data_IF_111530688773
#
_entry.id   IF_111530688773
#
_cell.length_a   1.000
_cell.length_b   1.000
_cell.length_c   1.000
_cell.angle_alpha   90.00
_cell.angle_beta   90.00
_cell.angle_gamma   90.00
#
_symmetry.space_group_name_H-M   'P 1'
#
loop_
_entity.id
_entity.type
_entity.pdbx_description
1 polymer ?
#
# COMPACT_ATOMS: atom_id res chain seq x y z
N UNK A 1 7.95 -11.57 49.35
CA UNK A 1 7.47 -12.90 49.17
C UNK A 1 8.14 -13.35 48.46
N UNK A 2 9.28 -13.56 47.49
CA UNK A 2 10.15 -14.16 46.74
C UNK A 2 11.22 -14.46 47.83
N UNK A 3 11.44 -13.94 48.69
CA UNK A 3 12.19 -14.20 49.70
C UNK A 3 12.09 -15.20 50.78
N UNK A 4 10.67 -14.86 51.45
CA UNK A 4 10.12 -15.99 51.99
C UNK A 4 9.56 -17.47 51.33
N UNK A 5 9.69 -17.30 50.17
CA UNK A 5 9.45 -18.49 49.55
C UNK A 5 11.15 -19.60 49.24
N UNK A 6 12.28 -18.41 49.22
CA UNK A 6 13.48 -19.20 49.19
C UNK A 6 13.80 -19.34 50.91
N UNK A 7 13.49 -18.48 51.46
CA UNK A 7 13.54 -19.18 53.36
C UNK A 7 12.62 -20.67 53.92
N UNK A 8 11.53 -20.17 53.25
CA UNK A 8 10.77 -21.84 53.68
C UNK A 8 11.20 -23.00 52.26
N UNK A 9 11.79 -22.77 51.30
CA UNK A 9 12.61 -23.68 50.61
C UNK A 9 14.05 -24.13 51.58
N UNK A 10 14.58 -23.33 52.66
CA UNK A 10 15.63 -23.15 53.14
C UNK A 10 15.11 -24.17 54.60
N UNK A 11 14.26 -23.93 55.10
CA UNK A 11 13.90 -23.93 56.34
C UNK A 11 12.83 -25.93 56.42
N UNK A 12 12.22 -25.64 55.80
CA UNK A 12 11.41 -26.74 55.27
C UNK A 12 10.88 -27.46 53.99
N UNK A 13 12.24 -27.57 53.58
CA UNK A 13 11.93 -28.41 52.05
C UNK A 13 11.04 -29.52 51.58
N UNK A 14 10.18 -30.29 52.44
CA UNK A 14 9.30 -30.93 52.54
C UNK A 14 8.27 -30.96 52.11
N UNK A 15 7.95 -29.74 52.72
CA UNK A 15 6.71 -29.12 52.74
C UNK A 15 6.71 -28.10 51.61
N UNK A 16 7.69 -26.95 51.41
CA UNK A 16 7.47 -26.19 50.66
C UNK A 16 8.24 -26.26 49.27
N UNK A 17 9.03 -27.38 48.89
CA UNK A 17 9.46 -27.39 47.71
C UNK A 17 8.45 -28.37 46.61
N UNK A 18 6.89 -29.00 47.49
CA UNK A 18 6.12 -29.65 46.08
C UNK A 18 5.38 -28.72 45.96
N UNK A 19 4.86 -27.02 46.68
CA UNK A 19 4.14 -26.70 46.34
C UNK A 19 4.67 -25.70 45.65
N UNK A 20 5.90 -25.26 45.66
CA UNK A 20 6.41 -24.45 44.77
C UNK A 20 7.21 -25.36 43.31
N UNK A 21 6.87 -26.69 43.33
CA UNK A 21 7.21 -27.02 42.15
C UNK A 21 6.07 -27.52 41.36
N UNK A 22 5.09 -27.81 41.91
CA UNK A 22 3.21 -27.33 41.49
C UNK A 22 3.40 -26.22 41.09
N UNK A 23 3.30 -24.91 41.48
CA UNK A 23 3.29 -23.56 40.97
C UNK A 23 4.10 -23.04 39.83
N UNK A 24 5.79 -23.51 40.07
CA UNK A 24 7.07 -23.78 38.64
C UNK A 24 6.04 -24.53 37.64
N UNK A 25 5.35 -25.45 37.45
CA UNK A 25 4.59 -26.54 36.55
C UNK A 25 3.45 -25.58 36.09
N UNK A 26 2.91 -25.50 36.69
CA UNK A 26 1.50 -24.27 36.82
C UNK A 26 1.98 -23.00 35.47
N UNK A 27 3.01 -22.46 36.05
CA UNK A 27 3.83 -21.24 35.12
C UNK A 27 4.45 -21.98 33.96
N UNK A 28 5.30 -23.14 33.92
CA UNK A 28 6.01 -23.63 32.61
C UNK A 28 4.41 -24.04 31.83
N UNK A 29 3.74 -24.45 31.86
CA UNK A 29 2.39 -24.69 31.26
C UNK A 29 1.69 -23.18 30.35
N UNK A 30 1.53 -22.40 31.47
CA UNK A 30 0.70 -21.16 31.22
C UNK A 30 1.95 -20.67 29.95
N UNK A 31 2.99 -20.97 30.45
CA UNK A 31 4.52 -19.74 28.91
C UNK A 31 4.00 -20.59 27.99
N UNK A 32 3.96 -22.09 27.69
CA UNK A 32 4.46 -22.65 26.97
C UNK A 32 3.06 -22.63 25.76
N UNK A 33 2.10 -22.28 26.46
CA UNK A 33 0.55 -22.03 25.68
C UNK A 33 0.89 -20.47 25.24
N UNK A 34 1.17 -19.57 26.65
CA UNK A 34 1.42 -18.61 25.71
C UNK A 34 2.57 -17.84 24.47
N UNK A 35 3.76 -18.83 24.39
CA UNK A 35 4.90 -18.49 23.68
C UNK A 35 4.41 -19.09 22.09
N UNK A 36 3.56 -20.36 22.14
CA UNK A 36 3.16 -21.04 21.38
C UNK A 36 1.52 -20.18 20.82
N UNK A 37 1.22 -19.79 21.47
CA UNK A 37 0.24 -18.48 20.61
C UNK A 37 0.40 -17.38 20.36
N UNK A 38 1.68 -16.23 21.00
CA UNK A 38 2.49 -15.49 20.39
C UNK A 38 2.94 -16.08 19.19
N UNK A 39 4.05 -17.00 19.00
CA UNK A 39 4.57 -17.65 17.37
C UNK A 39 4.00 -17.51 16.89
N UNK A 40 2.47 -18.06 16.87
CA UNK A 40 1.23 -18.61 15.70
C UNK A 40 1.39 -17.08 15.32
N UNK A 41 0.64 -16.24 16.47
CA UNK A 41 0.44 -14.24 16.11
C UNK A 41 1.59 -14.11 15.14
N UNK A 42 2.68 -13.70 15.79
CA UNK A 42 3.78 -13.27 15.17
C UNK A 42 4.04 -13.58 13.42
N UNK A 43 3.88 -15.24 13.60
CA UNK A 43 3.77 -15.30 11.98
C UNK A 43 3.09 -15.27 11.02
N UNK A 44 1.76 -14.91 11.74
CA UNK A 44 0.43 -14.59 11.11
C UNK A 44 0.62 -13.05 10.69
N UNK A 45 1.08 -12.45 11.78
CA UNK A 45 1.62 -10.60 11.62
C UNK A 45 2.37 -10.77 10.44
N UNK A 46 3.35 -11.24 10.29
CA UNK A 46 4.55 -11.30 9.83
C UNK A 46 4.49 -11.33 8.16
N UNK A 47 4.03 -12.41 7.96
CA UNK A 47 3.19 -12.98 6.89
C UNK A 47 2.19 -12.29 6.26
N UNK A 48 1.30 -11.36 6.52
CA UNK A 48 0.27 -10.50 6.28
C UNK A 48 0.74 -9.40 6.35
N UNK A 49 1.98 -8.54 6.59
CA UNK A 49 2.18 -7.24 7.03
C UNK A 49 4.07 -7.57 5.78
N UNK A 50 4.31 -8.65 5.37
CA UNK A 50 5.62 -8.77 5.03
C UNK A 50 6.10 -7.61 3.55
N UNK A 51 5.16 -8.07 2.97
CA UNK A 51 5.35 -7.05 1.39
C UNK A 51 4.70 -5.49 1.79
N UNK A 52 3.80 -5.68 2.71
CA UNK A 52 3.77 -4.24 2.78
C UNK A 52 5.02 -3.53 3.60
N UNK A 53 5.68 -3.85 4.41
CA UNK A 53 6.66 -3.47 5.03
C UNK A 53 8.20 -3.47 4.12
N UNK A 54 7.85 -3.98 3.06
CA UNK A 54 9.01 -3.99 1.74
C UNK A 54 8.39 -2.75 1.28
N UNK A 55 7.66 -2.07 1.35
CA UNK A 55 7.31 -0.80 0.84
C UNK A 55 7.24 0.34 1.88
N UNK A 56 8.29 1.02 1.80
CA UNK A 56 8.41 2.08 2.76
C UNK A 56 8.02 3.50 2.28
N UNK A 57 8.14 3.36 0.69
CA UNK A 57 7.74 4.54 0.23
C UNK A 57 5.91 4.73 -0.28
N UNK A 58 5.61 3.65 -0.10
CA UNK A 58 4.06 3.82 -0.51
C UNK A 58 3.21 4.68 -0.14
N UNK A 59 2.94 5.21 0.96
CA UNK A 59 2.19 5.66 1.65
C UNK A 59 3.24 6.83 1.80
N UNK A 60 3.79 7.86 1.24
CA UNK A 60 4.81 8.68 1.39
C UNK A 60 4.13 9.21 -0.05
N UNK A 61 4.33 8.55 -0.86
CA UNK A 61 3.99 8.57 -2.69
C UNK A 61 2.50 8.65 -2.32
N UNK A 62 1.58 7.99 -2.08
CA UNK A 62 0.14 7.62 -1.74
C UNK A 62 -0.36 9.47 -1.06
N UNK A 63 0.12 10.02 -0.46
CA UNK A 63 0.04 11.32 0.27
C UNK A 63 0.82 12.59 -0.88
N UNK A 64 1.62 12.39 -1.34
CA UNK A 64 2.31 13.34 -2.68
C UNK A 64 1.50 12.89 -2.96
N UNK A 65 0.99 12.05 -3.91
CA UNK A 65 0.51 11.85 -5.99
C UNK A 65 -1.24 12.42 -5.00
N UNK A 66 -1.98 12.17 -4.16
CA UNK A 66 -3.00 12.42 -3.82
C UNK A 66 -3.44 13.28 -3.44
N UNK A 67 -2.16 14.91 -3.28
CA UNK A 67 -1.95 16.18 -2.89
C UNK A 67 -1.74 16.79 -4.44
N UNK A 68 -1.14 16.22 -5.27
CA UNK A 68 -0.57 16.88 -6.81
C UNK A 68 -1.52 16.57 -7.38
N UNK A 69 -2.13 15.32 -7.95
CA UNK A 69 -3.25 15.59 -8.83
C UNK A 69 -4.37 16.01 -8.87
N UNK A 70 -5.00 16.59 -7.62
CA UNK A 70 -6.08 17.46 -7.05
C UNK A 70 -5.99 18.73 -7.86
N UNK A 71 -7.15 19.28 -8.79
CA UNK A 71 -7.44 20.22 -9.55
C UNK A 71 -6.82 21.26 -9.22
N UNK A 72 -7.15 21.66 -7.83
CA UNK A 72 -6.66 22.93 -7.32
C UNK A 72 -5.26 23.64 -7.66
N UNK A 73 -4.41 21.84 -7.27
CA UNK A 73 -2.65 22.04 -7.48
C UNK A 73 -2.58 22.29 -8.85
N UNK A 74 -3.29 21.40 -9.82
CA UNK A 74 -3.03 21.28 -11.26
C UNK A 74 -3.46 22.93 -12.11
N UNK A 75 -4.17 23.34 -11.14
CA UNK A 75 -5.07 24.79 -11.37
C UNK A 75 -3.75 25.89 -11.67
N UNK A 76 -3.12 25.61 -9.72
CA UNK A 76 -2.58 26.56 -9.58
C UNK A 76 -1.02 26.64 -10.50
N UNK A 77 -0.50 25.10 -10.84
CA UNK A 77 0.65 25.43 -11.56
C UNK A 77 0.38 25.86 -12.89
N UNK A 78 -0.87 25.98 -13.54
CA UNK A 78 -0.82 26.94 -14.66
C UNK A 78 -1.05 28.21 -14.89
N UNK A 79 -1.45 28.45 -13.50
CA UNK A 79 -1.88 29.72 -13.23
C UNK A 79 -0.12 30.55 -12.61
N UNK A 80 0.81 29.58 -12.04
CA UNK A 80 1.99 30.41 -11.94
C UNK A 80 2.80 30.17 -13.36
N UNK A 81 2.76 29.19 -14.09
CA UNK A 81 3.26 29.26 -15.23
C UNK A 81 3.19 30.27 -16.38
N UNK A 82 1.49 30.85 -15.81
CA UNK A 82 1.27 31.55 -17.12
C UNK A 82 1.58 33.22 -16.25
N UNK A 83 1.63 33.33 -15.02
CA UNK A 83 1.86 34.50 -14.67
C UNK A 83 3.50 35.01 -14.79
N UNK A 84 4.53 33.23 -14.74
CA UNK A 84 6.18 34.06 -14.78
C UNK A 84 6.03 34.06 -16.26
N UNK A 85 5.55 33.72 -17.17
CA UNK A 85 5.40 33.87 -18.82
C UNK A 85 4.78 35.68 -19.00
N UNK A 86 4.28 36.28 -18.76
CA UNK A 86 3.28 37.56 -18.14
C UNK A 86 4.55 38.51 -17.96
N UNK A 87 5.42 38.03 -17.34
CA UNK A 87 6.07 38.64 -16.62
C UNK A 87 7.66 39.06 -17.44
N UNK A 88 7.77 37.74 -18.32
CA UNK A 88 9.09 38.27 -19.19
C UNK A 88 8.89 38.51 -20.55
N UNK A 89 7.28 38.99 -21.44
CA UNK A 89 7.12 40.59 -22.09
C UNK A 89 7.20 39.28 -23.18
N UNK A 90 7.62 38.01 -23.34
CA UNK A 90 7.79 37.07 -24.69
C UNK A 90 6.49 37.53 -25.40
N UNK A 91 6.79 37.81 -27.12
CA UNK A 91 5.74 37.46 -27.62
C UNK A 91 4.70 36.33 -28.12
N UNK A 92 5.03 35.38 -27.61
CA UNK A 92 4.71 33.81 -28.02
C UNK A 92 3.14 33.52 -27.12
N UNK A 93 2.61 34.08 -27.11
CA UNK A 93 1.51 33.57 -26.06
C UNK A 93 0.55 32.40 -26.15
N UNK A 94 1.25 31.61 -27.80
CA UNK A 94 0.14 30.16 -28.11
C UNK A 94 0.81 28.68 -27.61
N UNK A 95 2.09 29.40 -26.37
CA UNK A 95 2.71 27.94 -26.36
C UNK A 95 2.23 27.09 -24.87
N UNK A 96 1.67 25.68 -25.38
CA UNK A 96 1.00 25.07 -24.10
C UNK A 96 1.80 25.20 -23.10
N UNK A 97 1.13 25.50 -21.95
CA UNK A 97 1.27 25.65 -20.36
C UNK A 97 1.72 24.75 -19.82
N UNK A 98 1.68 23.32 -20.09
CA UNK A 98 2.39 22.10 -19.70
C UNK A 98 2.76 21.50 -20.72
N UNK A 99 4.27 21.18 -20.80
CA UNK A 99 5.04 20.19 -21.54
C UNK A 99 5.69 19.19 -21.08
N UNK A 100 5.26 17.85 -21.12
CA UNK A 100 5.74 16.66 -20.85
C UNK A 100 6.44 15.70 -21.97
N UNK A 101 7.45 15.63 -21.72
CA UNK A 101 8.02 14.34 -22.43
C UNK A 101 8.18 12.50 -21.88
N UNK A 102 7.76 11.63 -22.38
CA UNK A 102 7.61 10.65 -22.17
C UNK A 102 8.73 9.86 -23.31
N UNK A 103 9.50 9.31 -22.11
CA UNK A 103 11.15 8.65 -22.95
C UNK A 103 10.59 7.27 -23.23
N UNK A 104 9.51 6.80 -22.46
CA UNK A 104 9.15 5.59 -22.49
C UNK A 104 7.54 5.31 -22.55
N UNK A 105 6.76 5.15 -23.53
CA UNK A 105 5.79 5.04 -24.12
C UNK A 105 5.25 3.53 -23.67
N UNK A 106 5.78 2.51 -23.54
CA UNK A 106 5.66 0.97 -22.87
C UNK A 106 4.89 1.34 -21.22
N UNK A 107 5.09 2.29 -20.72
CA UNK A 107 4.63 2.52 -19.28
C UNK A 107 2.82 2.80 -19.12
N UNK A 108 2.83 2.97 -20.26
CA UNK A 108 1.05 3.48 -20.74
C UNK A 108 0.19 1.87 -20.54
N UNK A 109 0.99 0.85 -21.40
CA UNK A 109 0.52 -0.12 -21.10
C UNK A 109 0.56 -0.97 -19.61
N UNK A 110 1.79 -0.81 -18.56
CA UNK A 110 1.81 -1.26 -17.22
C UNK A 110 0.36 -0.99 -16.80
N UNK A 111 0.11 0.41 -17.09
CA UNK A 111 -0.40 1.37 -16.08
C UNK A 111 -2.09 1.36 -16.28
N UNK A 112 -1.87 0.73 -17.82
CA UNK A 112 -3.35 0.25 -18.37
C UNK A 112 -3.78 -1.19 -17.81
N UNK A 113 -3.17 -2.01 -17.56
CA UNK A 113 -3.26 -3.47 -16.88
C UNK A 113 -2.67 -3.17 -15.20
N UNK A 114 -2.24 -2.37 -15.14
CA UNK A 114 -3.09 -2.02 -13.60
C UNK A 114 -3.89 -1.49 -13.13
N UNK A 115 -4.47 -0.43 -13.93
CA UNK A 115 -6.15 -0.03 -14.07
C UNK A 115 -6.72 -1.17 -14.30
N UNK A 116 -6.89 -1.25 -14.69
CA UNK A 116 -7.75 -2.92 -15.44
C UNK A 116 -7.60 -3.89 -14.57
N UNK A 117 -6.80 -4.61 -13.69
CA UNK A 117 -6.70 -5.60 -12.43
C UNK A 117 -7.04 -4.26 -11.35
N UNK A 118 -7.24 -3.60 -11.49
CA UNK A 118 -7.85 -2.74 -9.65
C UNK A 118 -9.25 -2.90 -10.00
N UNK A 119 -9.69 -2.33 -11.35
CA UNK A 119 -11.33 -1.98 -11.86
C UNK A 119 -11.96 -3.62 -12.13
N UNK A 120 -11.42 -4.72 -12.02
CA UNK A 120 -11.54 -5.86 -12.36
C UNK A 120 -12.13 -6.59 -10.95
N UNK A 121 -11.25 -6.10 -9.76
CA UNK A 121 -11.47 -6.69 -7.96
C UNK A 121 -12.45 -5.64 -7.69
N UNK A 122 -12.97 -4.58 -8.09
CA UNK A 122 -13.70 -3.60 -7.43
C UNK A 122 -15.08 -4.44 -7.49
N UNK A 123 -15.68 -4.44 -7.00
CA UNK A 123 -17.47 -4.39 -6.58
C UNK A 123 -18.32 -3.31 -7.00
N UNK A 124 -18.16 -2.47 -6.89
CA UNK A 124 -18.57 -1.18 -7.19
C UNK A 124 -18.87 -1.00 -8.43
N UNK A 125 -18.13 -1.35 -9.28
CA UNK A 125 -18.76 -0.86 -10.32
C UNK A 125 -19.06 -1.64 -11.39
N UNK A 126 -19.95 -1.67 -12.16
CA UNK A 126 -21.15 -2.49 -13.00
C UNK A 126 -20.36 -2.67 -14.57
N UNK A 127 -20.50 -3.80 -14.46
CA UNK A 127 -20.26 -4.65 -15.78
C UNK A 127 -19.48 -3.41 -17.46
N UNK A 128 -20.90 -2.66 -17.25
CA UNK A 128 -20.93 -1.98 -18.38
C UNK A 128 -19.48 -0.70 -18.27
N UNK A 129 -19.79 -0.33 -16.95
CA UNK A 129 -18.42 0.63 -16.60
C UNK A 129 -16.85 -0.16 -16.25
N UNK A 130 -16.90 -1.05 -16.42
CA UNK A 130 -15.57 -1.57 -16.50
C UNK A 130 -15.26 -1.76 -17.58
N UNK A 131 -16.06 -2.25 -18.70
CA UNK A 131 -15.95 -2.09 -20.14
C UNK A 131 -15.60 -0.78 -20.88
N UNK A 132 -16.41 0.45 -20.13
CA UNK A 132 -15.70 1.40 -20.61
C UNK A 132 -14.49 1.91 -20.26
N UNK A 133 -14.04 1.77 -19.05
CA UNK A 133 -13.01 2.09 -18.32
C UNK A 133 -12.05 1.36 -19.33
N UNK A 134 -12.32 0.12 -19.58
CA UNK A 134 -11.07 -1.07 -20.64
C UNK A 134 -11.14 -0.60 -21.99
N UNK A 135 -11.99 0.14 -22.54
CA UNK A 135 -11.83 0.73 -23.80
C UNK A 135 -11.11 2.38 -23.93
N UNK A 136 -11.49 3.33 -22.62
CA UNK A 136 -10.75 4.06 -22.34
C UNK A 136 -9.33 4.10 -22.56
N UNK A 137 -8.91 2.73 -21.22
CA UNK A 137 -7.57 2.49 -21.09
C UNK A 137 -6.21 1.97 -22.63
N UNK A 138 -7.47 1.02 -23.22
CA UNK A 138 -6.65 0.36 -24.40
C UNK A 138 -7.04 0.58 -25.64
N UNK A 139 -7.92 1.99 -25.82
CA UNK A 139 -8.34 2.19 -27.56
C UNK A 139 -7.91 4.07 -27.45
N UNK A 140 -8.63 4.72 -26.53
CA UNK A 140 -8.69 5.98 -26.07
C UNK A 140 -7.67 6.33 -26.41
N UNK A 141 -7.27 6.50 -25.07
CA UNK A 141 -5.84 6.85 -24.50
C UNK A 141 -4.40 6.61 -25.16
N UNK A 142 -4.09 5.35 -26.10
CA UNK A 142 -3.85 4.74 -26.82
C UNK A 142 -3.28 6.13 -28.11
N UNK A 143 -5.01 6.45 -28.81
CA UNK A 143 -5.22 7.21 -29.93
C UNK A 143 -4.86 8.76 -29.45
N UNK A 144 -4.80 8.93 -28.37
CA UNK A 144 -4.86 10.75 -28.03
C UNK A 144 -3.30 10.57 -27.62
N UNK A 145 -2.75 9.52 -27.10
CA UNK A 145 -1.25 9.44 -27.20
C UNK A 145 -0.23 9.28 -28.57
N UNK A 146 -0.91 9.14 -29.26
CA UNK A 146 -0.70 8.66 -30.68
C UNK A 146 0.52 7.48 -30.36
N UNK A 147 0.23 6.64 -29.27
CA UNK A 147 0.80 5.07 -29.23
C UNK A 147 -0.44 3.85 -29.67
N UNK A 148 0.11 2.73 -30.00
CA UNK A 148 -0.38 1.66 -30.44
C UNK A 148 -1.44 1.25 -29.55
N UNK A 149 -2.60 0.72 -29.69
CA UNK A 149 -3.77 -0.06 -28.91
C UNK A 149 -2.97 -1.06 -28.49
N UNK A 150 -4.09 -1.16 -27.11
CA UNK A 150 -3.85 -2.45 -26.53
C UNK A 150 -4.61 -3.63 -27.04
N UNK A 151 -4.50 -4.59 -26.64
CA UNK A 151 -5.65 -5.75 -26.91
C UNK A 151 -7.17 -5.96 -26.15
N UNK A 152 -8.05 -5.93 -26.76
CA UNK A 152 -9.29 -6.02 -26.05
C UNK A 152 -9.39 -7.42 -26.11
N UNK A 153 -8.99 -7.96 -24.70
CA UNK A 153 -9.39 -9.61 -24.50
C UNK A 153 -11.04 -9.97 -24.58
N UNK A 154 -11.13 -10.38 -25.27
CA UNK A 154 -12.54 -11.07 -24.76
C UNK A 154 -13.49 -12.04 -23.95
N UNK A 155 -12.77 -11.98 -22.97
CA UNK A 155 -12.22 -12.85 -21.93
C UNK A 155 -13.37 -12.37 -20.63
N UNK A 156 -14.24 -12.24 -20.77
CA UNK A 156 -15.79 -11.89 -19.83
C UNK A 156 -17.01 -12.68 -20.39
N UNK A 157 -17.10 -13.55 -20.73
CA UNK A 157 -17.88 -14.42 -20.57
C UNK A 157 -18.00 -14.97 -18.85
#
# INVERSE_FOLDING_TARGET
>A
RASEIIDGLKRNPRVAVPIVLKRLKSKDEEWRESKKNFERFWKEQSEKYYLKSLDYMGINCKNSDGRIIRNRHLLNEIENIKEERDQQLTPNNNQPHLIYSYEDLSILDDAASLIIFLVKRQMTFAKEDKQNIKKIMYQFLPDFLFAPRGELSDDEE
#
